data_IF_610062110663
#
_entry.id   IF_610062110663
#
_cell.length_a   1.000
_cell.length_b   1.000
_cell.length_c   1.000
_cell.angle_alpha   90.00
_cell.angle_beta   90.00
_cell.angle_gamma   90.00
#
_symmetry.space_group_name_H-M   'P 1'
#
loop_
_entity.id
_entity.type
_entity.pdbx_description
1 polymer ?
#
# COMPACT_ATOMS: atom_id res chain seq x y z
N UNK A 1 9.23 3.23 -2.09
CA UNK A 1 9.16 1.87 -3.36
C UNK A 1 7.82 1.43 -2.29
N UNK A 2 6.99 0.83 -3.31
CA UNK A 2 5.63 -0.60 -3.28
C UNK A 2 6.63 -2.06 -2.73
N UNK A 3 6.06 -2.15 -1.29
CA UNK A 3 6.84 -3.62 -0.99
C UNK A 3 5.81 -4.66 -1.06
N UNK A 4 5.56 -5.53 -1.39
CA UNK A 4 4.74 -6.91 -1.11
C UNK A 4 4.55 -7.12 0.70
N UNK A 5 3.39 -7.38 0.86
CA UNK A 5 2.97 -8.08 2.40
C UNK A 5 2.46 -9.39 2.49
N UNK A 6 1.37 -9.40 1.03
CA UNK A 6 0.19 -10.37 1.07
C UNK A 6 -0.02 -10.54 -0.53
N UNK A 7 -0.48 -11.28 -0.78
CA UNK A 7 -0.88 -11.42 -2.19
C UNK A 7 -2.26 -10.33 -2.45
N UNK A 8 -2.23 -9.45 -3.31
CA UNK A 8 -2.64 -7.53 -4.01
C UNK A 8 -2.21 -6.88 -2.45
N UNK A 9 -1.57 -7.54 -1.58
CA UNK A 9 -1.20 -6.12 -0.73
C UNK A 9 0.23 -5.51 -1.09
N UNK A 10 0.31 -4.37 -0.86
CA UNK A 10 1.41 -3.80 -1.48
C UNK A 10 1.67 -2.81 0.12
N UNK A 11 2.94 -1.98 0.43
CA UNK A 11 2.92 -1.00 1.48
C UNK A 11 4.20 -0.26 0.50
N UNK A 12 3.56 1.06 0.95
CA UNK A 12 5.33 1.80 0.71
C UNK A 12 5.02 2.29 2.05
N UNK A 13 6.22 2.63 2.58
CA UNK A 13 6.75 3.71 3.92
C UNK A 13 7.57 4.25 3.56
N UNK A 14 6.78 5.96 3.97
CA UNK A 14 7.29 7.15 3.89
C UNK A 14 8.43 7.72 4.71
N UNK A 15 9.88 7.69 4.57
CA UNK A 15 10.69 7.69 5.11
C UNK A 15 10.25 9.18 5.62
N UNK A 16 10.25 9.85 4.82
CA UNK A 16 9.88 11.63 5.11
C UNK A 16 8.68 11.91 6.39
N UNK A 17 7.44 11.01 6.34
CA UNK A 17 6.81 11.46 7.19
C UNK A 17 5.87 10.07 7.96
N UNK A 18 7.04 9.35 7.80
CA UNK A 18 6.82 7.85 9.03
C UNK A 18 5.59 7.72 8.67
N UNK A 19 5.15 7.60 7.58
CA UNK A 19 3.59 6.88 7.37
C UNK A 19 3.77 6.12 6.62
N UNK A 20 2.73 4.94 6.54
CA UNK A 20 2.68 4.02 5.62
C UNK A 20 1.61 4.07 4.89
N UNK A 21 1.30 3.55 3.60
CA UNK A 21 0.40 3.86 2.69
C UNK A 21 0.31 2.23 2.97
N UNK A 22 -1.13 1.98 2.37
CA UNK A 22 -1.26 0.53 2.17
C UNK A 22 -2.17 0.53 0.63
N UNK A 23 -1.87 -0.17 -0.03
CA UNK A 23 -2.21 -0.87 -1.93
C UNK A 23 -2.97 -1.75 -1.70
N UNK A 24 -4.29 -1.82 -2.29
CA UNK A 24 -4.97 -3.32 -2.30
C UNK A 24 -5.73 -3.17 -3.98
N UNK A 25 -4.85 -4.51 -4.16
CA UNK A 25 -5.15 -4.62 -5.80
C UNK A 25 -6.17 -5.92 -5.60
N UNK A 26 -7.42 -5.51 -6.42
CA UNK A 26 -8.72 -6.65 -6.87
C UNK A 26 -8.96 -6.36 -8.29
N UNK A 27 -9.43 -7.79 -8.45
CA UNK A 27 -10.02 -7.42 -9.45
C UNK A 27 -10.98 -6.23 -10.22
N UNK A 28 -11.97 -5.56 -8.73
CA UNK A 28 -12.48 -4.34 -9.35
C UNK A 28 -11.72 -3.33 -9.93
N UNK A 29 -10.27 -3.24 -9.18
CA UNK A 29 -9.68 -1.88 -9.60
C UNK A 29 -8.19 -1.94 -7.83
N UNK A 30 -8.11 -0.97 -7.48
CA UNK A 30 -7.08 -0.54 -6.05
C UNK A 30 -7.52 0.52 -5.34
N UNK A 31 -7.80 -0.21 -4.10
CA UNK A 31 -7.95 1.00 -3.25
C UNK A 31 -6.56 1.43 -2.74
N UNK A 32 -6.92 2.55 -2.07
CA UNK A 32 -5.48 3.50 -1.40
C UNK A 32 -6.09 3.56 -0.14
N UNK A 33 -5.38 3.09 1.08
CA UNK A 33 -5.53 3.41 2.35
C UNK A 33 -4.56 4.50 3.01
N UNK A 34 -4.76 5.56 3.24
CA UNK A 34 -3.63 6.10 4.00
C UNK A 34 -4.23 6.63 5.51
N UNK A 35 -3.51 6.19 6.19
CA UNK A 35 -4.13 7.54 7.80
C UNK A 35 -3.59 9.07 7.62
#
# INVERSE_FOLDING_TARGET
>A
MLTPVADGVLVHQSELLRNNTVVVQGEAGVLVVDP
#
